data_IF_641237330620
#
_entry.id   IF_641237330620
#
_cell.length_a   1.000
_cell.length_b   1.000
_cell.length_c   1.000
_cell.angle_alpha   90.00
_cell.angle_beta   90.00
_cell.angle_gamma   90.00
#
_symmetry.space_group_name_H-M   'P 1'
#
loop_
_entity.id
_entity.type
_entity.pdbx_description
1 polymer ?
#
# COMPACT_ATOMS: atom_id res chain seq x y z
N UNK A 1 30.77 15.07 7.05
CA UNK A 1 29.85 15.81 7.00
C UNK A 1 28.87 14.64 8.68
N UNK A 2 28.31 15.70 9.07
CA UNK A 2 27.09 14.81 10.11
C UNK A 2 26.09 14.25 9.22
N UNK A 3 26.78 13.04 9.58
CA UNK A 3 25.20 12.66 9.10
C UNK A 3 24.04 12.97 9.99
N UNK A 4 22.75 13.58 9.07
CA UNK A 4 21.69 13.45 9.26
C UNK A 4 20.83 12.14 10.42
N UNK A 5 21.75 12.13 11.16
CA UNK A 5 21.36 11.16 12.29
C UNK A 5 19.28 11.66 12.78
N UNK A 6 18.36 11.51 11.95
CA UNK A 6 17.48 11.42 12.03
C UNK A 6 16.24 10.30 13.22
N UNK A 7 17.54 9.91 13.70
CA UNK A 7 17.03 9.41 15.19
C UNK A 7 16.39 10.55 16.02
N UNK A 8 14.68 10.18 15.69
CA UNK A 8 13.59 10.47 16.63
C UNK A 8 14.23 9.78 17.93
N UNK A 9 14.91 10.69 18.88
CA UNK A 9 14.75 9.95 20.36
C UNK A 9 13.25 9.48 20.60
N UNK A 10 13.22 8.18 20.91
CA UNK A 10 11.51 8.15 21.23
C UNK A 10 11.77 8.91 23.07
N UNK A 11 10.72 9.58 22.23
CA UNK A 11 10.28 10.84 23.44
C UNK A 11 9.73 9.66 24.73
N UNK A 12 10.87 8.98 25.61
CA UNK A 12 10.12 8.55 27.17
C UNK A 12 9.76 9.07 27.92
N UNK A 13 8.67 9.26 28.22
CA UNK A 13 7.95 10.05 29.03
C UNK A 13 7.26 11.78 28.47
N UNK A 14 6.54 11.64 27.69
CA UNK A 14 5.46 12.28 27.00
C UNK A 14 4.19 11.59 27.42
N UNK A 15 3.10 12.21 28.89
CA UNK A 15 2.03 11.14 28.87
C UNK A 15 0.52 12.25 27.65
N UNK A 16 0.68 11.18 26.68
CA UNK A 16 0.18 11.63 25.17
C UNK A 16 -1.66 11.76 25.23
N UNK A 17 -1.98 11.06 26.36
CA UNK A 17 -3.57 10.38 26.73
C UNK A 17 -3.83 11.69 27.45
N UNK A 18 -3.24 12.35 28.20
CA UNK A 18 -3.29 13.70 29.10
C UNK A 18 -3.71 15.01 28.58
N UNK A 19 -3.32 15.11 27.16
CA UNK A 19 -2.77 16.44 26.92
C UNK A 19 -4.44 16.81 25.94
N UNK A 20 -4.76 18.07 26.17
CA UNK A 20 -5.74 18.72 25.55
C UNK A 20 -5.44 18.52 24.03
N UNK A 21 -6.40 18.69 23.35
CA UNK A 21 -5.81 18.57 21.47
C UNK A 21 -4.98 19.80 21.14
N UNK A 22 -5.30 21.14 21.80
CA UNK A 22 -4.59 21.95 21.51
C UNK A 22 -2.90 21.55 22.15
N UNK A 23 -2.73 21.46 23.00
CA UNK A 23 -1.34 21.20 23.61
C UNK A 23 -0.89 19.39 22.90
N UNK A 24 -1.49 18.32 22.39
CA UNK A 24 -1.12 17.65 21.74
C UNK A 24 -0.87 18.38 20.66
N UNK A 25 -1.33 18.96 19.65
CA UNK A 25 -0.83 19.38 18.51
C UNK A 25 0.72 19.86 18.69
N UNK A 26 0.44 20.93 19.85
CA UNK A 26 1.76 21.93 19.63
C UNK A 26 2.86 20.89 19.99
N UNK A 27 2.84 20.01 21.25
CA UNK A 27 3.88 18.99 21.49
C UNK A 27 4.29 18.27 20.13
N UNK A 28 3.14 17.56 19.53
CA UNK A 28 3.64 16.53 18.30
C UNK A 28 3.73 17.67 17.13
N UNK A 29 3.92 19.13 16.59
CA UNK A 29 4.76 19.66 15.82
C UNK A 29 5.68 20.02 16.92
N UNK A 30 6.34 20.01 17.85
CA UNK A 30 7.68 19.77 18.12
C UNK A 30 8.63 19.06 18.33
N UNK A 31 7.81 18.07 18.48
CA UNK A 31 8.67 16.73 18.92
C UNK A 31 8.38 16.09 17.45
N UNK A 32 7.66 16.00 16.44
CA UNK A 32 7.48 15.27 15.14
C UNK A 32 7.36 15.70 14.07
N UNK A 33 6.91 16.94 13.84
CA UNK A 33 7.10 17.91 12.69
C UNK A 33 8.62 17.94 12.55
N UNK A 34 9.36 17.20 11.33
CA UNK A 34 10.58 17.27 10.53
C UNK A 34 10.54 18.83 9.64
N UNK A 35 9.59 19.72 8.90
CA UNK A 35 9.48 20.59 8.71
C UNK A 35 9.06 21.86 9.93
N UNK A 36 9.19 21.67 10.48
CA UNK A 36 8.61 23.01 11.65
C UNK A 36 9.59 24.27 11.36
N UNK A 37 10.50 23.86 11.64
CA UNK A 37 11.96 25.23 11.19
C UNK A 37 11.42 25.65 9.62
N UNK A 38 11.11 25.17 8.82
CA UNK A 38 10.79 26.05 7.00
C UNK A 38 9.63 26.39 7.88
N UNK A 39 8.50 26.11 8.52
CA UNK A 39 6.92 26.31 8.62
C UNK A 39 7.40 28.06 9.50
N UNK A 40 8.50 27.88 10.50
CA UNK A 40 8.46 29.08 11.09
C UNK A 40 9.43 30.14 10.52
N UNK A 41 9.14 30.12 8.76
CA UNK A 41 9.96 31.29 8.29
C UNK A 41 11.72 30.53 7.93
N UNK A 42 11.77 29.83 9.06
CA UNK A 42 13.10 29.82 8.29
C UNK A 42 13.50 29.17 7.16
N UNK A 43 13.93 30.27 6.43
CA UNK A 43 14.58 29.76 5.24
C UNK A 43 15.56 28.45 5.24
N UNK A 44 15.23 27.44 4.04
CA UNK A 44 15.65 26.16 4.30
C UNK A 44 17.15 26.71 3.50
N UNK A 45 17.92 26.28 4.60
CA UNK A 45 19.70 27.09 4.19
C UNK A 45 20.06 27.03 3.00
N UNK A 46 20.35 28.00 2.41
CA UNK A 46 20.62 27.97 0.47
C UNK A 46 22.04 27.04 0.69
N UNK A 47 23.02 26.92 1.80
CA UNK A 47 23.88 25.83 1.49
C UNK A 47 23.39 24.53 1.69
N UNK A 48 23.00 24.20 1.97
CA UNK A 48 22.56 22.64 2.56
C UNK A 48 21.43 22.70 0.97
N UNK A 49 20.45 23.34 0.64
CA UNK A 49 19.97 23.07 -0.86
C UNK A 49 20.68 23.65 -1.99
N UNK A 50 21.76 24.06 -1.77
CA UNK A 50 22.60 23.59 -3.09
C UNK A 50 23.66 22.40 -3.13
N UNK A 51 24.05 21.97 -1.58
CA UNK A 51 24.25 20.45 -1.85
C UNK A 51 23.01 19.79 -2.26
N UNK A 52 22.20 19.36 -1.89
CA UNK A 52 21.62 18.47 -1.98
C UNK A 52 20.88 18.71 -3.71
N UNK A 53 20.29 20.14 -4.43
CA UNK A 53 20.27 19.95 -5.59
C UNK A 53 21.82 19.74 -6.46
N UNK A 54 22.61 20.03 -6.28
CA UNK A 54 23.58 19.82 -6.85
C UNK A 54 23.98 18.57 -7.21
N UNK A 55 23.71 17.48 -5.93
CA UNK A 55 24.00 16.20 -5.92
C UNK A 55 22.77 15.94 -7.42
N UNK A 56 21.35 16.27 -6.79
CA UNK A 56 20.43 16.09 -7.91
C UNK A 56 20.51 15.88 -9.27
N UNK A 57 21.07 14.88 -9.79
CA UNK A 57 21.17 14.52 -11.29
C UNK A 57 20.10 14.64 -12.06
N UNK A 58 19.84 15.81 -12.40
CA UNK A 58 18.61 15.87 -13.28
C UNK A 58 19.18 15.58 -14.64
N UNK A 59 18.36 14.12 -15.28
CA UNK A 59 18.70 14.11 -16.85
C UNK A 59 18.50 14.88 -17.74
N UNK A 60 19.96 15.33 -18.26
CA UNK A 60 19.96 16.42 -19.54
C UNK A 60 19.07 15.35 -21.06
N UNK A 61 18.14 16.27 -21.59
CA UNK A 61 18.01 15.92 -22.65
C UNK A 61 19.21 15.41 -23.94
N UNK A 62 19.27 14.17 -24.08
CA UNK A 62 20.37 13.72 -24.77
C UNK A 62 21.02 12.12 -24.79
N UNK A 63 21.62 11.68 -25.86
CA UNK A 63 22.24 10.37 -25.37
C UNK A 63 23.18 10.06 -24.17
N UNK A 64 22.76 9.81 -23.16
CA UNK A 64 23.37 9.38 -21.56
C UNK A 64 24.39 8.42 -22.24
N UNK A 65 25.79 8.76 -22.18
CA UNK A 65 26.80 8.30 -22.22
C UNK A 65 26.90 7.59 -20.38
N UNK A 66 26.52 6.46 -20.64
CA UNK A 66 26.88 6.04 -19.22
C UNK A 66 27.89 6.09 -17.91
N UNK A 67 27.59 5.96 -17.27
CA UNK A 67 29.04 5.94 -16.10
C UNK A 67 30.21 5.40 -16.21
N UNK A 68 31.25 6.48 -16.71
CA UNK A 68 32.68 5.60 -16.56
C UNK A 68 33.09 4.99 -15.35
N UNK A 69 32.98 3.81 -15.27
CA UNK A 69 32.90 2.68 -13.92
C UNK A 69 34.53 2.29 -13.58
N UNK A 70 35.01 2.95 -12.77
CA UNK A 70 36.25 2.86 -12.39
C UNK A 70 36.36 1.69 -11.83
N UNK A 71 36.91 0.55 -11.70
CA UNK A 71 36.98 -1.01 -11.58
C UNK A 71 37.04 -1.46 -10.06
N UNK A 72 36.79 -0.40 -9.03
CA UNK A 72 37.44 -0.70 -8.13
C UNK A 72 36.11 -0.48 -6.83
N UNK A 73 35.16 -0.62 -7.22
CA UNK A 73 33.86 -1.09 -5.99
C UNK A 73 33.24 -2.49 -6.35
N UNK A 74 33.97 -3.52 -5.38
CA UNK A 74 32.96 -4.82 -5.06
C UNK A 74 32.35 -4.34 -3.66
N UNK A 75 31.35 -4.20 -3.69
CA UNK A 75 30.50 -4.00 -2.36
C UNK A 75 29.07 -4.74 -2.36
N UNK A 76 28.77 -5.56 -2.05
CA UNK A 76 27.39 -5.82 -2.28
C UNK A 76 26.27 -5.03 -2.30
N UNK A 77 25.67 -4.77 -3.35
CA UNK A 77 24.46 -4.01 -3.68
C UNK A 77 23.54 -4.35 -2.81
N UNK A 78 23.42 -5.50 -2.65
CA UNK A 78 22.22 -6.06 -1.56
C UNK A 78 21.84 -5.37 -0.46
N UNK A 79 23.07 -4.89 0.53
CA UNK A 79 22.88 -4.79 1.69
C UNK A 79 22.70 -3.22 2.10
N UNK A 80 22.69 -2.70 1.07
CA UNK A 80 22.83 -0.79 0.82
C UNK A 80 21.34 -0.07 0.63
N UNK A 81 20.75 -1.34 -0.13
CA UNK A 81 19.28 -0.53 -0.27
C UNK A 81 18.09 -1.26 0.42
N UNK A 82 18.41 -2.28 1.18
CA UNK A 82 17.22 -2.76 2.32
C UNK A 82 16.90 -1.27 3.22
N UNK A 83 17.93 -0.60 3.12
CA UNK A 83 18.09 0.48 4.13
C UNK A 83 17.45 1.65 3.44
N UNK A 84 17.06 1.61 2.26
CA UNK A 84 16.88 2.83 1.91
C UNK A 84 15.21 3.62 1.39
N UNK A 85 14.73 2.85 1.85
CA UNK A 85 12.95 3.05 2.00
C UNK A 85 12.26 2.30 2.97
N UNK A 86 12.76 2.32 4.08
CA UNK A 86 12.39 2.28 5.36
C UNK A 86 11.12 0.77 5.67
N UNK A 87 11.16 0.22 4.30
CA UNK A 87 10.18 -0.88 4.62
C UNK A 87 10.16 -2.06 3.73
N UNK A 88 10.44 -2.95 3.65
CA UNK A 88 9.52 -3.90 3.12
C UNK A 88 10.41 -5.23 2.54
N UNK A 89 12.07 -5.11 2.41
CA UNK A 89 13.19 -6.21 1.76
C UNK A 89 14.00 -6.42 3.17
N UNK A 90 13.95 -6.89 4.19
CA UNK A 90 14.90 -7.16 5.44
C UNK A 90 15.55 -6.62 5.87
N UNK A 91 14.81 -5.50 6.46
CA UNK A 91 15.54 -5.14 8.14
C UNK A 91 16.29 -6.12 8.37
N UNK A 92 17.34 -6.40 8.75
CA UNK A 92 17.86 -7.61 9.97
C UNK A 92 17.27 -7.21 11.07
N UNK A 93 16.10 -7.62 11.50
CA UNK A 93 15.48 -7.75 12.28
C UNK A 93 16.22 -8.91 13.37
N UNK A 94 16.15 -8.64 14.41
CA UNK A 94 17.04 -9.63 15.45
C UNK A 94 16.35 -10.87 15.10
N UNK A 95 17.30 -12.35 14.94
CA UNK A 95 17.40 -13.48 14.70
C UNK A 95 15.89 -14.02 15.07
N UNK A 96 15.69 -13.52 16.73
CA UNK A 96 14.37 -13.97 17.50
C UNK A 96 13.19 -13.06 16.76
N UNK A 97 12.93 -12.05 16.06
CA UNK A 97 11.96 -11.47 15.62
C UNK A 97 11.57 -12.30 14.00
N UNK A 98 12.79 -12.80 13.38
CA UNK A 98 12.63 -13.76 12.64
C UNK A 98 12.15 -15.23 12.42
N UNK A 99 12.51 -16.11 13.91
CA UNK A 99 11.74 -16.88 14.63
C UNK A 99 9.90 -16.86 14.49
N UNK A 100 9.76 -15.86 15.39
CA UNK A 100 8.38 -16.13 15.44
C UNK A 100 7.76 -15.25 14.10
N UNK A 101 7.98 -14.96 13.22
CA UNK A 101 7.97 -14.57 12.16
C UNK A 101 7.01 -16.23 10.84
N UNK A 102 8.36 -16.79 11.28
CA UNK A 102 8.59 -18.53 10.65
C UNK A 102 7.67 -19.73 11.88
N UNK A 103 6.74 -19.42 13.01
CA UNK A 103 6.69 -19.63 13.48
C UNK A 103 5.01 -19.34 13.46
N UNK A 104 4.79 -18.09 12.81
CA UNK A 104 3.12 -17.38 12.71
C UNK A 104 2.77 -17.73 11.35
N UNK A 105 4.00 -18.06 10.45
CA UNK A 105 3.77 -18.22 9.14
C UNK A 105 3.62 -20.11 8.93
N UNK A 106 4.14 -20.93 9.87
CA UNK A 106 4.21 -22.06 10.18
C UNK A 106 2.47 -22.27 10.82
N UNK A 107 1.75 -21.65 11.92
CA UNK A 107 0.51 -21.79 12.46
C UNK A 107 -0.50 -21.52 11.67
N UNK A 108 -0.66 -20.69 10.75
CA UNK A 108 -1.86 -19.78 9.26
C UNK A 108 -1.04 -21.20 8.13
N UNK A 109 -0.03 -21.77 8.07
CA UNK A 109 0.02 -22.53 7.50
C UNK A 109 -0.89 -24.02 7.52
N UNK A 110 -0.35 -24.40 8.66
CA UNK A 110 -0.95 -25.63 9.28
C UNK A 110 -2.93 -25.86 9.09
N UNK A 111 -2.99 -23.71 9.64
CA UNK A 111 -4.42 -23.94 9.60
C UNK A 111 -5.25 -24.14 8.72
N UNK A 112 -4.77 -23.04 7.31
CA UNK A 112 -5.15 -23.37 5.92
C UNK A 112 -4.91 -24.60 4.90
N UNK A 113 -4.18 -25.60 5.81
CA UNK A 113 -3.71 -26.50 4.86
C UNK A 113 -5.06 -27.63 5.36
N UNK A 114 -6.32 -27.31 6.00
CA UNK A 114 -7.29 -27.68 6.25
C UNK A 114 -8.30 -27.65 4.89
N UNK A 115 -7.85 -26.58 4.26
CA UNK A 115 -8.49 -26.20 3.57
C UNK A 115 -8.15 -26.64 1.91
N UNK A 116 -6.96 -27.10 1.66
CA UNK A 116 -6.48 -27.54 0.43
C UNK A 116 -5.37 -26.21 0.01
N UNK A 117 -5.10 -25.82 1.11
CA UNK A 117 -3.80 -24.85 0.58
C UNK A 117 -3.26 -24.66 0.63
N UNK A 118 -1.77 -25.14 0.28
CA UNK A 118 -0.26 -25.35 0.32
C UNK A 118 0.82 -24.06 0.68
N UNK A 119 1.32 -24.33 1.40
CA UNK A 119 2.27 -22.92 2.07
C UNK A 119 3.32 -23.14 1.06
N UNK A 120 3.51 -21.86 0.54
CA UNK A 120 4.65 -21.91 -0.74
C UNK A 120 5.66 -21.17 -0.01
N UNK A 121 5.74 -19.86 -0.08
CA UNK A 121 6.91 -19.10 0.57
C UNK A 121 6.02 -17.21 1.63
N UNK A 122 7.21 -16.86 2.26
CA UNK A 122 6.67 -16.34 2.88
C UNK A 122 7.23 -14.59 1.60
N UNK A 123 6.24 -13.80 1.56
CA UNK A 123 5.92 -12.66 0.61
C UNK A 123 6.78 -11.47 1.15
N UNK A 124 6.46 -11.38 2.41
CA UNK A 124 6.95 -10.00 3.23
C UNK A 124 6.25 -10.04 4.87
N UNK A 125 6.70 -9.39 5.38
CA UNK A 125 7.00 -8.81 6.61
C UNK A 125 7.21 -7.93 7.19
N UNK A 126 6.34 -6.86 8.04
CA UNK A 126 6.19 -5.70 8.50
C UNK A 126 5.76 -5.74 10.28
N UNK A 127 5.59 -4.27 10.67
CA UNK A 127 5.08 -4.02 12.13
C UNK A 127 3.87 -4.61 12.16
N UNK A 128 3.04 -4.72 11.02
CA UNK A 128 1.79 -5.22 10.88
C UNK A 128 1.29 -6.91 10.68
N UNK A 129 2.52 -7.28 10.34
CA UNK A 129 2.39 -8.93 10.35
C UNK A 129 2.86 -9.47 9.50
N UNK A 130 2.35 -10.38 8.78
CA UNK A 130 3.18 -11.77 7.72
C UNK A 130 2.42 -11.53 6.65
N UNK A 131 2.79 -11.44 5.05
CA UNK A 131 2.16 -11.87 3.87
C UNK A 131 2.61 -13.01 3.38
N UNK A 132 2.16 -14.40 3.44
CA UNK A 132 2.08 -15.66 2.64
C UNK A 132 1.49 -15.82 1.51
N UNK A 133 2.10 -16.38 0.47
CA UNK A 133 1.60 -17.15 -0.71
C UNK A 133 1.54 -18.89 -0.55
N UNK A 134 0.17 -18.98 -0.78
CA UNK A 134 -0.14 -20.11 -0.73
C UNK A 134 -0.78 -20.61 -2.62
N UNK A 135 -0.03 -22.45 -2.73
CA UNK A 135 -0.91 -22.44 -4.01
C UNK A 135 -2.19 -23.65 -3.30
N UNK A 136 -2.96 -23.14 -4.24
CA UNK A 136 -4.21 -24.13 -4.23
C UNK A 136 -3.85 -25.12 -5.19
N UNK A 137 -3.52 -26.74 -4.58
CA UNK A 137 -3.44 -27.75 -5.94
C UNK A 137 -4.80 -28.88 -6.20
N UNK A 138 -4.86 -28.92 -7.47
CA UNK A 138 -5.60 -30.71 -7.27
C UNK A 138 -5.36 -31.97 -7.06
N UNK A 139 -6.18 -32.89 -6.93
CA UNK A 139 -5.68 -34.12 -6.61
C UNK A 139 -4.76 -34.27 -7.88
N UNK A 140 -4.37 -33.75 -8.52
CA UNK A 140 -2.72 -34.34 -9.32
C UNK A 140 -1.99 -33.59 -9.22
N UNK A 141 -2.52 -32.63 -7.99
CA UNK A 141 -0.85 -31.99 -7.49
C UNK A 141 -0.03 -30.60 -8.53
N UNK A 142 -1.28 -30.71 -9.61
CA UNK A 142 -1.34 -29.13 -10.21
C UNK A 142 -1.99 -27.99 -9.48
N UNK A 143 -1.11 -26.96 -9.41
CA UNK A 143 -1.65 -25.36 -8.80
C UNK A 143 -2.64 -24.93 -9.70
N UNK A 144 -4.02 -24.69 -9.35
CA UNK A 144 -5.03 -24.71 -10.08
C UNK A 144 -5.04 -23.55 -9.70
N UNK A 145 -5.15 -22.49 -8.12
CA UNK A 145 -5.27 -21.13 -7.72
C UNK A 145 -3.97 -20.71 -7.00
N UNK A 146 -3.60 -19.61 -6.93
CA UNK A 146 -2.38 -19.05 -6.06
C UNK A 146 -3.07 -17.41 -4.57
N UNK A 147 -2.70 -17.49 -3.95
CA UNK A 147 -3.74 -16.76 -3.12
C UNK A 147 -2.52 -16.02 -2.03
N UNK A 148 -2.57 -15.00 -1.86
CA UNK A 148 -2.30 -14.23 -0.67
C UNK A 148 -2.89 -14.01 0.27
N UNK A 149 -1.95 -14.47 1.46
CA UNK A 149 -2.66 -14.66 2.96
C UNK A 149 -2.04 -13.84 3.73
N UNK A 150 -2.46 -12.60 4.09
CA UNK A 150 -2.00 -11.35 5.00
C UNK A 150 -2.77 -11.93 6.44
N UNK A 151 -1.98 -12.06 7.50
CA UNK A 151 -2.06 -12.20 9.21
C UNK A 151 -1.25 -11.00 9.68
N UNK A 152 -1.99 -10.85 11.01
CA UNK A 152 -1.26 -9.64 11.94
C UNK A 152 -0.57 -10.85 12.85
N UNK A 153 0.81 -10.23 13.17
CA UNK A 153 1.54 -10.70 14.37
C UNK A 153 0.94 -10.23 15.47
N UNK A 154 0.46 -9.26 15.86
CA UNK A 154 0.29 -8.51 16.58
C UNK A 154 -1.29 -8.93 17.41
N UNK A 155 -1.57 -9.17 18.74
CA UNK A 155 -2.98 -9.46 19.69
C UNK A 155 -3.85 -8.15 19.37
N UNK A 156 -3.41 -6.93 19.29
CA UNK A 156 -4.35 -5.76 19.78
C UNK A 156 -4.47 -5.56 17.99
N UNK A 157 -3.84 -5.79 16.78
CA UNK A 157 -4.20 -5.60 15.38
C UNK A 157 -4.96 -6.33 14.55
N UNK A 158 -6.13 -5.64 14.51
CA UNK A 158 -7.33 -6.18 13.42
C UNK A 158 -7.34 -6.04 12.29
N UNK A 159 -7.15 -6.95 11.30
CA UNK A 159 -7.01 -6.82 9.95
C UNK A 159 -8.65 -6.76 9.75
N UNK A 160 -9.52 -6.68 10.43
CA UNK A 160 -11.26 -6.10 9.79
C UNK A 160 -11.04 -5.07 9.60
N UNK A 161 -10.28 -3.93 9.66
CA UNK A 161 -10.33 -2.36 9.49
C UNK A 161 -9.79 -2.86 7.94
N UNK A 162 -8.65 -3.34 7.64
CA UNK A 162 -8.42 -3.32 6.63
C UNK A 162 -9.35 -4.16 5.80
N UNK A 163 -9.39 -5.59 5.98
CA UNK A 163 -10.74 -6.39 5.20
C UNK A 163 -11.89 -5.38 4.60
N UNK A 164 -12.41 -4.50 5.61
CA UNK A 164 -13.83 -4.07 5.38
C UNK A 164 -13.32 -2.99 4.27
N UNK A 165 -12.33 -2.51 4.25
CA UNK A 165 -11.78 -1.25 3.22
C UNK A 165 -11.47 -2.02 1.89
N UNK A 166 -10.94 -3.20 1.64
CA UNK A 166 -10.96 -4.26 0.55
C UNK A 166 -11.84 -4.85 -0.04
N UNK A 167 -12.41 -5.26 0.72
CA UNK A 167 -14.49 -5.87 0.49
C UNK A 167 -15.02 -4.56 -0.58
N UNK A 168 -14.95 -3.24 0.49
CA UNK A 168 -15.33 -2.02 -0.66
C UNK A 168 -14.85 -2.02 -2.03
N UNK A 169 -13.65 -2.06 -2.23
CA UNK A 169 -12.84 -2.06 -3.15
C UNK A 169 -12.44 -2.72 -4.56
N UNK A 170 -13.07 -4.06 -4.00
CA UNK A 170 -13.67 -5.35 -4.69
C UNK A 170 -13.46 -5.36 -6.23
N UNK A 171 -14.01 -4.10 -6.46
CA UNK A 171 -14.56 -3.81 -7.99
C UNK A 171 -13.41 -2.60 -8.44
N UNK A 172 -12.41 -2.31 -8.01
CA UNK A 172 -11.89 -1.14 -8.12
C UNK A 172 -10.81 -2.26 -9.13
N UNK A 173 -10.48 -1.89 -10.44
CA UNK A 173 -9.79 -2.56 -11.15
C UNK A 173 -8.13 -2.55 -11.04
N UNK A 174 -7.63 -1.49 -10.67
CA UNK A 174 -6.23 -0.98 -9.81
C UNK A 174 -6.12 -1.24 -8.42
N UNK A 175 -6.84 -2.09 -7.52
CA UNK A 175 -6.63 -2.03 -6.11
C UNK A 175 -6.63 -4.09 -6.28
N UNK A 176 -5.49 -4.18 -5.26
CA UNK A 176 -5.76 -5.87 -5.54
C UNK A 176 -6.41 -6.76 -4.70
N UNK A 177 -7.36 -7.27 -5.37
CA UNK A 177 -9.05 -7.55 -4.93
C UNK A 177 -8.59 -8.60 -3.90
N UNK A 178 -9.52 -8.18 -2.97
CA UNK A 178 -9.77 -9.18 -1.93
C UNK A 178 -10.81 -10.31 -2.07
N UNK A 179 -10.33 -11.24 -1.48
CA UNK A 179 -11.09 -12.77 -1.97
C UNK A 179 -11.50 -12.85 -0.27
N UNK A 180 -13.01 -12.81 -0.51
CA UNK A 180 -13.88 -13.70 0.47
C UNK A 180 -13.72 -14.85 1.32
N UNK A 181 -12.85 -14.74 2.64
CA UNK A 181 -12.04 -15.95 3.45
C UNK A 181 -13.58 -17.14 2.73
N UNK A 182 -14.96 -16.62 3.15
CA UNK A 182 -15.33 -17.75 3.02
C UNK A 182 -15.82 -18.46 2.02
N UNK A 183 -16.41 -17.41 1.12
CA UNK A 183 -16.38 -17.86 -0.83
C UNK A 183 -15.36 -18.07 -0.90
N UNK A 184 -13.95 -18.08 -0.93
CA UNK A 184 -13.03 -18.58 -1.14
C UNK A 184 -12.78 -20.20 -0.70
N UNK A 185 -12.79 -20.21 0.83
CA UNK A 185 -13.01 -21.69 1.44
C UNK A 185 -13.85 -22.36 0.37
N UNK A 186 -15.06 -22.37 0.86
CA UNK A 186 -16.26 -23.07 -0.19
C UNK A 186 -16.13 -23.30 -1.20
N UNK A 187 -15.58 -22.53 -2.62
CA UNK A 187 -15.05 -22.61 -3.71
C UNK A 187 -13.64 -23.41 -3.56
N UNK A 188 -12.84 -23.60 -2.65
CA UNK A 188 -12.01 -24.44 -3.11
C UNK A 188 -12.23 -25.55 -2.55
N UNK A 189 -13.33 -25.91 -2.44
CA UNK A 189 -13.94 -27.31 -2.11
C UNK A 189 -14.90 -27.92 -2.63
N UNK A 190 -15.84 -27.22 -3.70
CA UNK A 190 -16.86 -27.16 -4.34
C UNK A 190 -16.75 -28.11 -5.79
N UNK A 191 -15.44 -27.60 -6.96
CA UNK A 191 -15.73 -28.11 -7.71
C UNK A 191 -14.86 -29.48 -7.87
N UNK A 192 -13.75 -29.97 -7.14
CA UNK A 192 -13.40 -31.35 -7.09
C UNK A 192 -14.63 -32.62 -6.99
N UNK A 193 -15.54 -31.96 -5.54
CA UNK A 193 -16.33 -32.99 -5.34
C UNK A 193 -17.09 -33.67 -6.56
N UNK A 194 -17.57 -31.90 -7.14
CA UNK A 194 -18.54 -32.45 -8.43
C UNK A 194 -18.10 -33.15 -9.35
N UNK A 195 -16.72 -33.47 -9.73
CA UNK A 195 -16.04 -33.72 -10.98
C UNK A 195 -15.88 -35.50 -10.72
N UNK A 196 -16.27 -35.92 -9.86
CA UNK A 196 -16.09 -37.03 -9.33
C UNK A 196 -17.60 -38.33 -9.87
N UNK A 197 -17.39 -39.10 -10.23
CA UNK A 197 -18.04 -40.45 -10.37
C UNK A 197 -19.36 -40.53 -9.20
N UNK A 198 -20.51 -40.34 -9.87
CA UNK A 198 -21.64 -40.26 -9.08
C UNK A 198 -21.69 -41.63 -7.40
N UNK A 199 -20.57 -42.56 -7.53
CA UNK A 199 -20.75 -43.70 -6.57
C UNK A 199 -19.64 -42.98 -5.36
N UNK A 200 -18.74 -42.14 -6.06
CA UNK A 200 -17.59 -41.52 -5.11
C UNK A 200 -17.63 -40.24 -4.64
N UNK A 201 -18.90 -39.34 -5.55
CA UNK A 201 -19.17 -38.22 -5.09
C UNK A 201 -19.86 -38.72 -3.64
N UNK A 202 -20.74 -39.70 -3.73
CA UNK A 202 -21.69 -39.88 -2.15
C UNK A 202 -20.30 -39.95 -0.72
N UNK A 203 -19.70 -40.75 -1.43
CA UNK A 203 -18.63 -41.39 -0.40
C UNK A 203 -17.79 -40.00 0.09
N UNK A 204 -17.47 -39.22 -0.46
CA UNK A 204 -16.80 -38.13 -0.82
C UNK A 204 -17.75 -36.47 0.25
N UNK A 205 -18.94 -36.65 -0.49
CA UNK A 205 -20.18 -35.77 0.53
C UNK A 205 -20.06 -36.36 1.78
N UNK A 206 -20.36 -37.50 2.26
CA UNK A 206 -20.81 -38.51 3.41
C UNK A 206 -19.07 -37.91 4.24
N UNK A 207 -18.23 -37.71 4.09
CA UNK A 207 -16.69 -37.49 4.15
C UNK A 207 -17.01 -35.98 4.49
N UNK A 208 -16.58 -35.00 3.70
CA UNK A 208 -17.09 -33.63 3.64
C UNK A 208 -18.21 -33.17 4.87
N UNK A 209 -19.80 -33.81 4.79
CA UNK A 209 -20.74 -33.70 5.60
C UNK A 209 -20.18 -33.97 6.85
N UNK A 210 -19.59 -35.12 7.14
CA UNK A 210 -18.96 -36.17 8.35
C UNK A 210 -18.19 -35.06 8.72
N UNK A 211 -17.41 -34.08 8.01
CA UNK A 211 -15.64 -33.56 8.99
C UNK A 211 -16.46 -32.60 9.10
N UNK A 212 -17.92 -31.34 8.54
CA UNK A 212 -18.64 -30.59 8.77
C UNK A 212 -18.86 -30.58 10.17
N UNK A 213 -19.94 -31.65 10.12
CA UNK A 213 -20.47 -32.51 11.34
C UNK A 213 -19.40 -32.16 12.78
N UNK A 214 -18.46 -32.61 12.13
CA UNK A 214 -16.99 -32.76 13.84
C UNK A 214 -16.78 -31.53 14.16
N UNK A 215 -16.93 -30.57 12.97
CA UNK A 215 -16.43 -29.01 13.19
C UNK A 215 -17.65 -28.51 13.77
N UNK A 216 -19.16 -28.81 13.79
CA UNK A 216 -19.93 -28.41 14.53
C UNK A 216 -20.16 -29.05 16.26
N UNK A 217 -19.11 -30.33 15.84
CA UNK A 217 -19.29 -31.13 17.43
C UNK A 217 -17.85 -30.66 18.10
N UNK A 218 -17.44 -29.96 17.48
CA UNK A 218 -15.85 -29.62 18.09
C UNK A 218 -16.22 -28.07 19.01
N UNK A 219 -16.01 -27.97 20.25
CA UNK A 219 -15.91 -26.87 21.06
C UNK A 219 -15.60 -25.68 21.05
N UNK A 220 -13.98 -25.73 20.28
CA UNK A 220 -13.62 -24.61 19.78
C UNK A 220 -14.24 -23.83 18.47
N UNK A 221 -14.84 -23.44 17.54
CA UNK A 221 -15.80 -23.03 16.31
C UNK A 221 -15.44 -21.53 17.05
N UNK A 222 -15.42 -21.11 18.26
CA UNK A 222 -15.31 -19.28 18.52
C UNK A 222 -13.31 -19.28 18.34
N UNK A 223 -12.62 -20.15 18.64
CA UNK A 223 -11.11 -19.91 17.98
C UNK A 223 -10.65 -20.05 17.01
N UNK A 224 -11.33 -20.48 16.24
CA UNK A 224 -11.35 -20.71 14.79
C UNK A 224 -11.72 -20.02 14.16
N UNK A 225 -12.97 -19.23 14.45
CA UNK A 225 -13.33 -17.86 13.88
C UNK A 225 -12.65 -16.28 13.90
N UNK A 226 -12.00 -16.60 15.53
CA UNK A 226 -10.94 -15.68 15.93
C UNK A 226 -9.88 -15.79 15.07
N UNK A 227 -9.12 -17.07 14.09
CA UNK A 227 -7.93 -16.79 13.61
C UNK A 227 -8.36 -16.41 12.28
N UNK A 228 -9.30 -17.21 11.54
CA UNK A 228 -10.35 -16.46 10.45
C UNK A 228 -10.54 -15.35 10.38
N UNK A 229 -10.69 -14.15 11.39
CA UNK A 229 -10.97 -12.95 11.45
C UNK A 229 -9.50 -12.14 11.35
N UNK A 230 -8.46 -12.59 11.61
CA UNK A 230 -7.25 -12.35 11.65
C UNK A 230 -6.81 -12.18 9.97
N UNK A 231 -7.57 -13.18 8.86
CA UNK A 231 -6.48 -13.53 7.95
C UNK A 231 -7.42 -12.94 6.73
N UNK A 232 -7.07 -11.94 5.89
CA UNK A 232 -6.71 -11.46 4.78
C UNK A 232 -6.37 -12.25 3.42
N UNK A 233 -7.29 -12.49 2.61
CA UNK A 233 -7.26 -13.08 1.50
C UNK A 233 -7.38 -12.10 0.14
N UNK A 234 -6.03 -11.97 -0.55
CA UNK A 234 -5.88 -11.28 -1.72
C UNK A 234 -5.37 -11.88 -2.78
N UNK A 235 -5.69 -11.46 -3.90
CA UNK A 235 -4.89 -11.96 -5.40
C UNK A 235 -3.84 -12.30 -5.20
N UNK A 236 -2.92 -13.40 -5.71
CA UNK A 236 -2.08 -13.14 -6.17
C UNK A 236 -1.39 -11.95 -7.38
N UNK A 237 -0.47 -11.23 -7.31
CA UNK A 237 0.28 -10.71 -8.26
C UNK A 237 1.73 -11.66 -8.59
N UNK A 238 1.32 -12.15 -9.84
CA UNK A 238 2.86 -13.59 -10.26
C UNK A 238 3.56 -12.34 -10.52
N UNK A 239 3.66 -11.13 -11.19
CA UNK A 239 4.91 -10.29 -11.29
C UNK A 239 5.89 -9.83 -10.56
N UNK A 240 4.79 -9.81 -9.15
CA UNK A 240 5.98 -8.87 -7.89
C UNK A 240 5.23 -7.43 -7.50
N UNK A 241 6.39 -6.71 -7.06
CA UNK A 241 6.25 -4.92 -6.42
C UNK A 241 6.56 -4.51 -8.13
N UNK A 242 6.75 -3.09 -8.49
CA UNK A 242 6.48 -2.48 -9.06
C UNK A 242 8.53 -2.08 -8.74
N UNK A 243 8.92 -1.81 -7.33
CA UNK A 243 10.35 -1.86 -7.47
C UNK A 243 10.91 -2.38 -7.13
N UNK A 244 10.50 -4.21 -7.84
CA UNK A 244 11.70 -5.34 -7.99
C UNK A 244 11.69 -4.73 -9.45
N UNK A 245 10.68 -4.32 -10.53
CA UNK A 245 10.89 -4.04 -11.50
C UNK A 245 11.78 -2.88 -11.86
N UNK A 246 11.66 -1.53 -10.91
CA UNK A 246 12.38 -0.65 -11.53
C UNK A 246 14.00 -0.78 -11.09
N UNK A 247 14.08 -2.16 -9.99
CA UNK A 247 15.13 -1.95 -10.14
C UNK A 247 15.80 -3.13 -11.16
N UNK A 248 14.80 -4.25 -11.37
CA UNK A 248 15.99 -4.93 -12.70
C UNK A 248 15.99 -4.28 -13.67
N UNK A 249 15.25 -2.82 -13.96
CA UNK A 249 15.35 -2.41 -15.31
C UNK A 249 16.84 -1.88 -15.02
N UNK A 250 16.93 -1.07 -13.95
CA UNK A 250 18.16 -0.24 -13.51
C UNK A 250 18.79 -1.34 -13.75
N UNK A 251 19.20 -2.63 -13.22
CA UNK A 251 19.97 -3.63 -13.05
C UNK A 251 20.93 -4.11 -14.04
N UNK A 252 20.41 -3.90 -15.40
CA UNK A 252 20.53 -4.57 -16.25
C UNK A 252 21.79 -5.13 -16.86
N UNK A 253 22.22 -6.09 -17.40
CA UNK A 253 24.13 -6.88 -17.07
C UNK A 253 24.61 -5.97 -17.94
N UNK A 254 24.22 -5.70 -18.49
CA UNK A 254 25.18 -4.78 -19.01
C UNK A 254 24.75 -3.21 -19.77
N UNK A 255 25.64 -2.09 -19.74
CA UNK A 255 25.00 -0.90 -20.24
C UNK A 255 24.22 -0.44 -21.29
N UNK A 256 24.46 -1.68 -22.66
CA UNK A 256 23.71 -1.92 -23.37
C UNK A 256 23.12 -2.45 -22.90
N UNK A 257 21.68 -3.08 -22.01
CA UNK A 257 20.95 -3.49 -21.20
C UNK A 257 19.82 -3.21 -20.56
N UNK A 258 20.59 -1.72 -19.56
CA UNK A 258 19.80 -1.10 -19.30
C UNK A 258 18.39 -0.47 -20.46
N UNK A 259 17.04 -1.04 -20.66
CA UNK A 259 16.44 -0.39 -21.11
C UNK A 259 15.65 0.64 -20.08
N UNK A 260 15.44 1.53 -20.45
CA UNK A 260 14.45 3.11 -19.70
C UNK A 260 13.40 2.02 -20.27
N UNK A 261 12.06 2.13 -19.18
CA UNK A 261 10.44 2.01 -19.33
C UNK A 261 10.32 2.77 -21.13
N UNK A 262 9.28 2.08 -21.99
CA UNK A 262 9.22 2.47 -22.66
C UNK A 262 7.89 3.99 -22.27
N UNK A 263 7.92 5.06 -22.96
CA UNK A 263 7.15 5.62 -22.70
C UNK A 263 5.85 5.21 -22.43
N UNK A 264 5.10 4.29 -23.52
CA UNK A 264 4.12 3.49 -22.92
C UNK A 264 3.93 3.34 -21.63
N UNK A 265 4.95 2.21 -21.40
CA UNK A 265 4.71 1.93 -19.92
C UNK A 265 5.07 3.03 -18.86
N UNK A 266 5.67 4.03 -19.09
CA UNK A 266 5.93 5.42 -18.20
C UNK A 266 4.20 6.10 -18.05
N UNK A 267 3.37 5.88 -19.23
CA UNK A 267 1.71 6.24 -18.99
C UNK A 267 1.25 5.24 -18.16
N UNK A 268 1.49 4.11 -18.46
CA UNK A 268 0.46 2.69 -17.44
C UNK A 268 1.11 3.24 -15.85
N UNK A 269 2.30 3.16 -15.80
CA UNK A 269 2.94 3.50 -14.26
C UNK A 269 1.99 4.66 -13.41
N UNK A 270 1.91 5.95 -14.35
CA UNK A 270 1.21 6.72 -14.04
C UNK A 270 -0.28 6.60 -14.03
N UNK A 271 -1.19 6.04 -14.97
CA UNK A 271 -1.86 5.94 -15.16
C UNK A 271 -3.06 4.80 -14.16
N UNK A 272 -2.50 3.62 -14.00
CA UNK A 272 -3.05 2.87 -12.98
C UNK A 272 -2.83 3.10 -11.87
N UNK A 273 -2.09 3.80 -10.94
CA UNK A 273 -2.08 4.36 -9.53
C UNK A 273 -3.06 5.32 -9.26
N UNK A 274 -3.23 6.21 -10.55
CA UNK A 274 -4.69 7.56 -10.69
C UNK A 274 -5.77 6.37 -10.68
N UNK A 275 -6.16 5.86 -11.42
CA UNK A 275 -7.17 5.09 -11.81
C UNK A 275 -7.77 3.94 -10.53
N UNK A 276 -6.57 3.30 -9.51
CA UNK A 276 -6.72 3.11 -8.07
C UNK A 276 -7.28 4.22 -7.07
N UNK A 277 -6.81 5.57 -7.41
CA UNK A 277 -7.19 6.36 -6.40
C UNK A 277 -8.43 7.09 -6.82
N UNK A 278 -9.09 6.66 -7.98
CA UNK A 278 -10.32 7.13 -8.71
C UNK A 278 -11.02 5.88 -7.70
N UNK A 279 -11.01 4.56 -8.00
CA UNK A 279 -11.73 3.78 -7.27
C UNK A 279 -11.25 3.68 -5.68
N UNK A 280 -10.64 4.43 -4.93
CA UNK A 280 -10.37 4.39 -3.44
C UNK A 280 -11.88 5.49 -3.47
N UNK A 281 -11.88 6.61 -4.14
CA UNK A 281 -12.90 7.67 -3.77
C UNK A 281 -14.15 7.34 -4.44
N UNK A 282 -14.56 6.05 -5.25
CA UNK A 282 -15.58 6.09 -6.17
C UNK A 282 -15.65 4.80 -6.62
N UNK A 283 -15.28 3.59 -5.52
CA UNK A 283 -15.96 1.92 -5.77
C UNK A 283 -17.50 2.00 -6.90
N UNK A 284 -16.96 1.14 -7.64
CA UNK A 284 -18.24 0.96 -8.61
C UNK A 284 -19.70 -0.41 -7.68
N UNK A 285 -20.11 0.34 -7.22
CA UNK A 285 -21.89 -0.22 -6.80
C UNK A 285 -22.96 -1.31 -8.00
N UNK A 286 -23.62 -1.76 -7.39
CA UNK A 286 -24.35 -2.78 -8.24
C UNK A 286 -24.45 -4.34 -8.25
N UNK A 287 -24.99 -5.10 -8.86
CA UNK A 287 -24.31 -6.62 -8.74
C UNK A 287 -22.89 -6.62 -9.54
N UNK A 288 -22.08 -7.97 -9.92
CA UNK A 288 -20.97 -8.29 -10.41
C UNK A 288 -21.88 -8.40 -11.76
N UNK A 289 -21.88 -7.72 -12.78
CA UNK A 289 -22.20 -7.02 -14.02
C UNK A 289 -21.08 -7.46 -14.52
N UNK A 290 -21.42 -8.55 -14.89
CA UNK A 290 -19.80 -9.21 -16.25
C UNK A 290 -20.29 -8.41 -17.41
N UNK A 291 -21.45 -7.18 -17.14
CA UNK A 291 -21.42 -6.54 -18.84
C UNK A 291 -20.51 -5.24 -18.55
N UNK A 292 -19.85 -4.86 -19.79
CA UNK A 292 -19.23 -3.85 -19.98
C UNK A 292 -19.48 -2.57 -19.20
N UNK A 293 -19.06 -1.78 -18.59
CA UNK A 293 -19.02 -0.30 -18.65
C UNK A 293 -17.57 0.42 -19.19
N UNK A 294 -17.45 1.03 -20.58
CA UNK A 294 -16.74 1.30 -20.80
C UNK A 294 -15.77 1.78 -19.70
N UNK A 295 -13.88 2.30 -20.10
CA UNK A 295 -13.04 2.32 -19.19
C UNK A 295 -13.39 4.03 -18.39
N UNK A 296 -14.31 4.66 -19.52
CA UNK A 296 -14.61 6.27 -19.04
C UNK A 296 -16.15 6.05 -18.46
N UNK A 297 -16.36 5.49 -17.33
CA UNK A 297 -17.36 5.53 -16.43
C UNK A 297 -17.42 7.28 -16.51
N UNK A 298 -18.73 8.11 -17.33
CA UNK A 298 -18.66 9.18 -17.37
C UNK A 298 -18.85 9.98 -15.73
N UNK A 299 -18.36 10.63 -15.22
CA UNK A 299 -18.44 11.11 -13.53
C UNK A 299 -20.06 11.76 -13.29
N UNK A 300 -21.35 11.85 -15.23
CA UNK A 300 -22.07 12.72 -15.45
C UNK A 300 -23.01 11.89 -14.58
N UNK A 301 -23.09 11.36 -13.59
CA UNK A 301 -24.55 11.41 -12.55
C UNK A 301 -24.77 12.80 -12.34
N UNK A 302 -25.41 13.81 -13.06
CA UNK A 302 -25.99 14.90 -12.87
C UNK A 302 -26.66 14.86 -11.45
N UNK A 303 -27.15 14.70 -11.09
CA UNK A 303 -27.52 13.74 -9.72
C UNK A 303 -26.46 13.93 -8.34
N UNK A 304 -26.59 15.12 -7.74
CA UNK A 304 -25.21 15.28 -6.53
C UNK A 304 -25.60 14.65 -5.33
N UNK A 305 -27.16 13.99 -5.14
CA UNK A 305 -27.28 12.86 -4.30
C UNK A 305 -26.78 11.96 -4.50
N UNK A 306 -26.55 11.20 -5.32
CA UNK A 306 -25.95 9.67 -5.59
C UNK A 306 -24.52 10.48 -5.46
N UNK A 307 -23.75 10.99 -5.63
CA UNK A 307 -22.60 11.09 -6.16
C UNK A 307 -22.36 11.44 -4.49
N UNK A 308 -22.88 11.48 -3.53
CA UNK A 308 -22.55 11.96 -2.09
C UNK A 308 -22.45 10.88 -1.26
N UNK A 309 -23.68 9.82 -1.24
CA UNK A 309 -23.93 8.76 -1.01
C UNK A 309 -23.00 7.78 -0.72
N UNK A 310 -22.07 7.70 -2.33
CA UNK A 310 -21.01 6.25 -2.69
C UNK A 310 -19.89 6.91 -2.67
N UNK A 311 -19.38 7.94 -1.76
CA UNK A 311 -18.15 8.45 -2.05
C UNK A 311 -17.71 7.40 -0.48
N UNK A 312 -16.56 7.10 -0.95
CA UNK A 312 -15.86 6.49 0.41
C UNK A 312 -15.10 7.44 1.16
N UNK A 313 -14.65 8.71 0.54
CA UNK A 313 -13.59 9.36 1.00
C UNK A 313 -12.04 8.61 1.21
N UNK A 314 -11.68 7.47 0.47
CA UNK A 314 -10.61 6.48 0.86
C UNK A 314 -8.97 7.31 0.33
N UNK A 315 -8.56 7.37 1.52
CA UNK A 315 -7.08 7.83 1.33
C UNK A 315 -6.24 6.68 1.67
N UNK A 316 -5.21 6.39 1.26
CA UNK A 316 -4.24 5.46 0.91
C UNK A 316 -2.78 5.19 2.14
N UNK A 317 -2.61 6.69 2.45
CA UNK A 317 -1.35 6.81 2.81
C UNK A 317 0.09 6.57 2.63
N UNK A 318 -0.12 4.98 1.90
CA UNK A 318 1.49 4.43 1.34
C UNK A 318 1.48 4.20 0.07
N UNK A 319 1.18 5.20 -0.85
CA UNK A 319 1.41 5.37 -2.27
C UNK A 319 3.22 4.92 -2.61
N UNK A 320 3.31 3.88 -3.00
CA UNK A 320 4.73 3.68 -3.24
C UNK A 320 5.30 2.19 -4.27
N UNK A 321 6.15 1.98 -4.89
CA UNK A 321 6.44 0.98 -6.02
C UNK A 321 6.51 -0.28 -4.81
N UNK A 322 6.59 -0.13 -3.33
CA UNK A 322 6.71 -1.51 -2.93
C UNK A 322 4.90 -2.23 -2.58
N UNK A 323 4.29 -0.95 -2.77
CA UNK A 323 2.83 -1.12 -2.47
C UNK A 323 1.67 -0.84 -3.37
N UNK A 324 2.65 -1.01 -4.80
CA UNK A 324 2.57 -1.02 -6.24
C UNK A 324 2.38 -2.49 -6.85
N UNK A 325 1.21 -3.22 -6.99
CA UNK A 325 1.66 -4.78 -7.67
C UNK A 325 1.42 -4.99 -9.03
N UNK A 326 1.93 -6.13 -9.56
CA UNK A 326 1.95 -6.01 -11.27
C UNK A 326 1.00 -7.61 -11.47
N UNK A 327 -0.08 -6.50 -11.68
CA UNK A 327 -1.22 -8.37 -12.07
C UNK A 327 -1.41 -9.30 -13.33
N UNK A 328 -1.71 -10.08 -13.77
CA UNK A 328 -1.89 -11.07 -14.85
C UNK A 328 -2.08 -10.51 -15.82
N UNK A 329 -1.62 -11.17 -16.91
CA UNK A 329 -2.42 -10.59 -18.28
C UNK A 329 -3.81 -10.86 -18.60
N UNK A 330 -4.53 -10.50 -19.12
CA UNK A 330 -5.84 -10.86 -19.60
C UNK A 330 -7.22 -10.94 -18.63
N UNK A 331 -6.49 -10.54 -17.26
CA UNK A 331 -7.53 -9.92 -16.39
C UNK A 331 -8.70 -8.68 -16.98
N UNK A 332 -7.35 -8.12 -17.39
CA UNK A 332 -7.98 -7.18 -18.78
C UNK A 332 -9.17 -7.15 -19.15
N UNK A 333 -10.61 -7.00 -19.49
CA UNK A 333 -11.40 -7.56 -20.41
C UNK A 333 -11.17 -7.87 -21.74
N UNK A 334 -11.74 -8.71 -22.11
CA UNK A 334 -11.56 -8.54 -23.88
C UNK A 334 -12.18 -7.98 -24.53
N UNK A 335 -12.01 -6.29 -24.44
CA UNK A 335 -12.04 -5.50 -24.96
C UNK A 335 -10.56 -5.19 -25.63
N UNK A 336 -10.97 -5.43 -27.16
CA UNK A 336 -10.17 -5.07 -28.24
C UNK A 336 -8.96 -3.64 -27.76
N UNK A 337 -9.40 -2.34 -27.31
CA UNK A 337 -9.07 -1.34 -27.18
C UNK A 337 -8.50 -1.06 -25.66
N UNK A 338 -8.55 -1.97 -25.08
CA UNK A 338 -7.61 -2.45 -23.32
C UNK A 338 -6.48 -2.03 -23.46
N UNK A 339 -5.45 -1.27 -22.46
CA UNK A 339 -4.57 -0.89 -23.26
C UNK A 339 -3.31 -1.91 -22.27
N UNK A 340 -3.88 -2.77 -21.78
CA UNK A 340 -3.30 -3.57 -20.59
C UNK A 340 -2.96 -4.83 -21.36
N UNK A 341 -3.37 -4.83 -22.66
CA UNK A 341 -3.04 -5.88 -24.08
C UNK A 341 -1.56 -6.35 -24.00
N UNK A 342 -1.06 -4.69 -23.95
CA UNK A 342 0.38 -5.29 -24.27
C UNK A 342 0.85 -5.11 -22.54
N UNK A 343 0.38 -4.18 -21.38
CA UNK A 343 1.38 -3.83 -20.30
C UNK A 343 0.48 -4.49 -19.50
N UNK A 344 0.79 -5.68 -18.23
CA UNK A 344 -0.03 -5.78 -17.21
C UNK A 344 -0.81 -4.68 -16.33
N UNK A 345 -1.67 -4.93 -15.80
CA UNK A 345 -2.19 -3.60 -14.27
C UNK A 345 -1.37 -3.81 -13.68
N UNK A 346 -1.08 -2.21 -13.15
CA UNK A 346 -0.64 -2.29 -11.77
C UNK A 346 -1.77 -1.98 -11.15
N UNK A 347 -2.09 -2.57 -9.97
CA UNK A 347 -3.24 -2.45 -8.49
C UNK A 347 -2.30 -2.08 -7.22
N UNK A 348 -2.65 -1.12 -6.92
CA UNK A 348 -2.20 -0.55 -5.44
C UNK A 348 -2.94 -1.99 -4.23
N UNK A 349 -1.84 -2.43 -3.36
CA UNK A 349 -2.13 -3.01 -2.25
C UNK A 349 -1.95 -2.31 -0.77
N UNK A 350 -2.10 -2.87 0.02
CA UNK A 350 -1.60 -2.48 1.40
C UNK A 350 -2.33 -1.69 2.23
N UNK A 351 -3.54 -1.77 2.70
CA UNK A 351 -4.90 -0.85 2.89
C UNK A 351 -4.76 -0.76 4.24
N UNK A 352 -3.05 -0.99 5.02
CA UNK A 352 -3.49 -0.91 6.57
C UNK A 352 -3.14 0.38 6.84
N UNK A 353 -2.51 1.05 6.22
CA UNK A 353 -2.74 2.48 6.29
C UNK A 353 -3.95 3.53 6.22
N UNK A 354 -4.21 3.36 5.22
CA UNK A 354 -5.87 3.52 4.49
C UNK A 354 -6.27 4.06 5.66
N UNK A 355 -7.20 5.54 5.32
CA UNK A 355 -8.05 5.75 6.45
C UNK A 355 -9.54 6.22 5.71
N UNK A 356 -10.26 6.58 6.18
CA UNK A 356 -12.09 6.96 5.58
C UNK A 356 -11.88 8.82 5.87
N UNK A 357 -11.79 9.15 5.25
CA UNK A 357 -11.73 10.90 5.21
C UNK A 357 -13.01 11.45 4.83
N UNK A 358 -13.54 11.00 5.69
CA UNK A 358 -14.90 12.27 5.98
C UNK A 358 -15.26 12.90 7.09
N UNK A 359 -14.96 14.04 6.93
CA UNK A 359 -14.70 14.89 8.12
C UNK A 359 -16.33 15.30 8.93
N UNK A 360 -16.45 14.13 10.12
CA UNK A 360 -17.73 14.09 10.74
C UNK A 360 -17.36 14.43 11.93
N UNK A 361 -18.10 14.91 12.89
CA UNK A 361 -18.22 15.27 14.39
C UNK A 361 -17.58 13.93 14.87
N UNK A 362 -16.09 13.73 15.63
CA UNK A 362 -16.04 12.83 16.79
C UNK A 362 -15.10 11.97 16.17
N UNK A 363 -14.19 11.94 14.87
CA UNK A 363 -12.89 11.48 14.46
C UNK A 363 -11.89 11.74 15.49
N UNK A 364 -11.35 10.92 15.90
CA UNK A 364 -9.74 11.05 16.61
C UNK A 364 -9.11 11.48 16.65
N UNK A 365 -8.85 12.81 16.41
CA UNK A 365 -7.73 14.08 16.23
C UNK A 365 -6.43 13.39 16.18
N UNK A 366 -6.11 12.52 17.23
CA UNK A 366 -4.74 12.17 17.28
C UNK A 366 -4.13 10.86 16.10
N UNK A 367 -5.30 9.91 16.07
CA UNK A 367 -5.22 9.10 14.71
C UNK A 367 -5.45 9.63 13.24
N UNK A 368 -6.09 11.09 13.31
CA UNK A 368 -5.94 11.91 11.88
C UNK A 368 -4.57 12.64 12.13
N UNK A 369 -3.79 13.14 13.08
CA UNK A 369 -2.55 13.66 13.19
C UNK A 369 -1.62 12.71 12.94
N UNK A 370 -1.70 11.53 13.08
CA UNK A 370 -0.80 10.54 12.97
C UNK A 370 -1.17 9.75 11.26
N UNK A 371 -1.87 10.19 10.72
CA UNK A 371 -1.74 10.52 9.65
C UNK A 371 -0.72 11.19 8.76
N UNK A 372 -0.33 11.93 9.31
CA UNK A 372 0.39 13.20 8.41
C UNK A 372 1.80 12.89 8.76
N UNK A 373 2.34 11.68 9.52
CA UNK A 373 3.66 10.97 9.92
C UNK A 373 3.29 9.66 9.07
N UNK A 374 2.76 9.30 8.49
CA UNK A 374 2.18 8.13 7.46
C UNK A 374 2.39 8.14 6.30
N UNK A 375 3.52 7.87 5.95
CA UNK A 375 4.11 7.30 4.21
C UNK A 375 5.64 6.68 4.89
N UNK A 376 6.14 6.01 3.71
CA UNK A 376 7.63 5.73 3.39
C UNK A 376 8.18 7.21 3.27
N UNK A 377 9.30 7.28 3.54
CA UNK A 377 10.31 8.04 3.44
C UNK A 377 10.90 8.43 1.67
N UNK A 378 11.07 9.24 1.28
CA UNK A 378 10.28 9.99 0.03
C UNK A 378 9.35 9.86 -0.48
N UNK A 379 8.21 9.36 0.05
CA UNK A 379 6.76 9.32 -0.51
C UNK A 379 5.57 10.33 0.21
N UNK A 380 6.39 10.58 1.32
CA UNK A 380 5.33 11.83 1.73
C UNK A 380 5.17 13.06 0.95
N UNK A 381 3.81 13.46 0.75
CA UNK A 381 3.23 14.61 -0.09
C UNK A 381 3.33 15.98 1.06
N UNK A 382 3.56 17.13 -0.25
CA UNK A 382 4.09 18.53 0.98
C UNK A 382 3.15 19.02 1.17
N UNK A 383 1.78 18.47 0.91
CA UNK A 383 0.59 18.94 2.07
C UNK A 383 0.48 18.18 2.92
N UNK A 384 0.97 17.08 3.78
CA UNK A 384 1.18 16.84 4.81
C UNK A 384 2.01 17.61 5.45
N UNK A 385 2.61 18.56 5.24
CA UNK A 385 3.76 19.67 6.12
C UNK A 385 3.38 20.45 5.52
N UNK A 386 2.06 21.09 5.34
CA UNK A 386 1.46 22.22 5.11
C UNK A 386 0.30 23.23 6.31
N UNK A 387 0.00 24.41 6.08
CA UNK A 387 -0.47 24.69 7.61
C UNK A 387 -1.88 24.18 7.25
N UNK A 388 -2.18 23.88 5.80
CA UNK A 388 -3.68 23.24 5.66
C UNK A 388 -4.11 22.26 7.10
N UNK A 389 -3.64 21.66 7.19
CA UNK A 389 -3.53 20.16 8.33
C UNK A 389 -3.58 20.61 9.63
N UNK A 390 -3.40 21.72 10.20
CA UNK A 390 -2.89 22.42 11.35
C UNK A 390 -4.35 22.71 11.71
N UNK A 391 -5.27 23.03 10.37
CA UNK A 391 -6.53 23.37 10.31
C UNK A 391 -8.18 22.37 10.73
N UNK A 392 -6.91 21.20 10.48
CA UNK A 392 -8.31 19.92 10.67
C UNK A 392 -8.90 20.20 12.05
N UNK A 393 -8.28 20.68 13.07
CA UNK A 393 -8.74 20.64 14.72
C UNK A 393 -9.13 21.83 14.95
N UNK A 394 -9.43 22.83 14.32
CA UNK A 394 -10.21 24.31 15.56
C UNK A 394 -11.48 23.99 14.58
N UNK A 395 -12.32 23.28 13.68
CA UNK A 395 -13.53 23.45 13.85
C UNK A 395 -14.35 22.74 14.26
N UNK A 396 -13.79 22.23 15.16
CA UNK A 396 -14.82 21.23 16.27
C UNK A 396 -15.17 21.38 17.71
N UNK A 397 -14.50 22.89 18.16
CA UNK A 397 -14.84 23.41 19.73
C UNK A 397 -15.66 24.50 19.78
N UNK A 398 -16.85 24.80 18.49
CA UNK A 398 -18.04 25.83 18.26
C UNK A 398 -18.70 25.28 17.75
N UNK A 399 -19.79 25.06 19.14
CA UNK A 399 -21.39 24.56 18.93
C UNK A 399 -22.27 26.38 18.55
N UNK A 400 -21.26 27.21 19.07
CA UNK A 400 -21.42 28.57 18.50
C UNK A 400 -20.60 29.18 17.37
N UNK A 401 -20.75 28.54 15.96
CA UNK A 401 -19.98 28.45 15.15
C UNK A 401 -18.92 30.38 15.06
N UNK A 402 -18.05 30.26 15.31
CA UNK A 402 -17.06 31.96 15.36
C UNK A 402 -18.11 32.44 14.21
N UNK A 403 -18.26 33.78 14.98
CA UNK A 403 -18.68 34.88 13.80
C UNK A 403 -17.64 34.88 12.93
N UNK A 404 -17.34 34.53 11.90
CA UNK A 404 -16.42 35.40 10.72
C UNK A 404 -16.46 36.63 10.78
N UNK A 405 -15.64 37.65 10.75
CA UNK A 405 -15.38 39.53 10.68
C UNK A 405 -16.60 39.80 9.66
N UNK A 406 -17.69 40.15 10.14
CA UNK A 406 -18.22 40.83 8.72
C UNK A 406 -17.62 41.00 7.55
N UNK A 407 -18.01 40.77 6.64
CA UNK A 407 -17.39 40.97 4.93
C UNK A 407 -16.22 40.04 4.85
N UNK A 408 -15.90 38.96 5.42
CA UNK A 408 -14.72 37.89 4.96
C UNK A 408 -16.62 36.91 3.44
N UNK A 409 -16.16 36.65 2.32
CA UNK A 409 -16.54 35.80 0.97
C UNK A 409 -17.56 34.80 1.87
N UNK A 410 -19.02 34.42 2.11
CA UNK A 410 -19.29 33.14 1.89
C UNK A 410 -19.79 31.83 1.42
N UNK A 411 -18.22 32.56 0.20
CA UNK A 411 -17.95 31.35 0.13
C UNK A 411 -17.87 30.18 -0.02
N UNK A 412 -17.96 28.87 0.17
CA UNK A 412 -17.95 27.12 0.81
C UNK A 412 -16.91 27.60 1.37
N UNK A 413 -17.25 27.48 2.72
CA UNK A 413 -16.24 27.03 3.46
C UNK A 413 -14.25 26.39 3.56
N UNK A 414 -13.74 27.41 3.08
CA UNK A 414 -12.63 26.42 2.47
C UNK A 414 -12.25 25.08 3.34
N UNK A 415 -13.14 23.83 3.01
CA UNK A 415 -12.78 22.46 3.15
C UNK A 415 -11.62 22.13 4.41
N UNK A 416 -10.99 22.63 5.33
CA UNK A 416 -10.12 22.29 6.32
C UNK A 416 -9.35 20.99 5.86
N UNK A 417 -8.11 21.04 5.25
CA UNK A 417 -7.64 19.39 4.64
C UNK A 417 -8.80 19.13 3.59
N UNK A 418 -8.03 20.06 2.12
CA UNK A 418 -7.64 19.29 1.23
C UNK A 418 -7.07 18.87 0.91
N UNK A 419 -6.75 17.71 1.96
CA UNK A 419 -5.70 16.03 1.66
C UNK A 419 -6.73 15.31 1.07
N UNK A 420 -7.50 15.71 -0.70
CA UNK A 420 -8.03 14.93 -1.61
C UNK A 420 -6.99 13.67 -1.76
N UNK A 421 -7.73 12.69 -2.15
CA UNK A 421 -7.27 11.60 -2.32
C UNK A 421 -6.14 12.04 -3.78
N UNK A 422 -6.67 12.76 -4.31
CA UNK A 422 -6.32 13.93 -5.52
C UNK A 422 -4.40 14.08 -4.92
N UNK A 423 -4.41 14.40 -3.71
CA UNK A 423 -2.63 15.44 -3.43
C UNK A 423 -2.08 14.35 -3.02
N UNK A 424 -2.67 13.33 -2.16
CA UNK A 424 -1.67 12.49 -2.04
C UNK A 424 -0.91 11.14 -3.45
N UNK A 425 -2.32 11.07 -4.16
CA UNK A 425 -1.95 10.53 -5.52
C UNK A 425 -0.99 11.11 -6.66
N UNK A 426 -0.98 12.32 -6.38
CA UNK A 426 -0.23 12.95 -7.28
C UNK A 426 1.46 13.28 -7.12
N UNK A 427 1.83 13.28 -6.19
CA UNK A 427 2.76 13.66 -5.94
C UNK A 427 3.80 11.95 -5.61
N UNK A 428 2.77 11.11 -4.80
CA UNK A 428 3.33 9.63 -4.71
C UNK A 428 3.82 9.33 -6.09
N UNK A 429 2.37 9.30 -6.85
CA UNK A 429 2.16 8.73 -8.66
C UNK A 429 3.90 9.56 -9.25
N UNK A 430 3.74 10.80 -8.98
CA UNK A 430 4.54 11.35 -9.93
C UNK A 430 6.89 10.86 -9.06
N UNK A 431 6.39 10.25 -7.80
CA UNK A 431 7.72 10.14 -7.19
C UNK A 431 7.64 8.77 -8.10
N UNK A 432 7.05 8.24 -7.98
CA UNK A 432 7.40 6.56 -8.66
C UNK A 432 7.55 6.77 -10.56
N UNK A 433 6.89 7.61 -10.70
CA UNK A 433 7.49 7.74 -12.29
C UNK A 433 8.69 8.54 -12.81
N UNK A 434 8.87 9.23 -11.80
CA UNK A 434 10.53 9.59 -11.63
C UNK A 434 11.64 8.73 -11.33
N UNK A 435 11.32 7.92 -10.48
CA UNK A 435 12.05 7.03 -10.06
C UNK A 435 12.17 5.55 -11.11
N UNK A 436 11.23 5.69 -12.26
CA UNK A 436 11.29 4.89 -12.95
C UNK A 436 11.90 5.20 -14.52
N UNK A 437 11.58 6.94 -14.42
CA UNK A 437 12.29 7.20 -15.77
C UNK A 437 13.77 7.15 -15.46
N UNK A 438 14.24 7.75 -14.36
CA UNK A 438 15.69 8.12 -13.86
C UNK A 438 15.93 6.71 -13.30
N UNK A 439 16.18 5.29 -13.98
CA UNK A 439 17.20 4.29 -13.08
C UNK A 439 18.14 4.81 -13.07
N UNK A 440 18.83 5.79 -12.89
CA UNK A 440 20.43 5.70 -12.78
C UNK A 440 20.82 6.80 -12.16
N UNK A 441 19.52 7.37 -11.12
CA UNK A 441 19.87 8.35 -10.13
C UNK A 441 20.14 7.53 -8.87
N UNK A 442 19.15 5.99 -9.09
CA UNK A 442 19.43 5.02 -8.17
C UNK A 442 20.92 4.49 -7.46
N UNK A 443 21.94 4.49 -8.18
CA UNK A 443 23.43 4.24 -8.43
C UNK A 443 23.98 5.23 -7.48
N UNK A 444 23.82 6.42 -7.48
CA UNK A 444 24.66 7.36 -6.67
C UNK A 444 24.01 7.47 -5.51
N UNK A 445 24.54 6.54 -4.97
CA UNK A 445 24.72 6.65 -3.19
C UNK A 445 26.20 8.47 -3.18
N UNK A 446 25.56 8.60 -2.20
CA UNK A 446 27.15 10.10 -1.75
C UNK A 446 28.48 8.89 -1.74
N UNK A 447 29.02 9.19 -2.67
CA UNK A 447 30.66 8.66 -2.85
C UNK A 447 31.10 9.75 -2.04
N UNK A 448 31.83 9.38 -1.51
CA UNK A 448 33.37 10.46 -1.11
C UNK A 448 34.34 9.90 -1.81
N UNK A 449 34.99 10.47 -2.43
CA UNK A 449 36.43 10.12 -2.84
C UNK A 449 37.45 9.76 -1.65
N UNK A 450 38.26 8.55 -1.60
CA UNK A 450 38.69 8.15 -0.76
C UNK A 450 40.14 9.56 -0.75
N UNK A 451 40.48 10.09 0.37
CA UNK A 451 42.00 11.47 -0.07
C UNK A 451 42.73 10.42 0.53
N UNK A 452 44.23 10.44 -0.28
CA UNK A 452 45.46 10.50 -0.09
C UNK A 452 45.61 11.05 1.30
N UNK A 453 46.80 10.29 2.02
CA UNK A 453 47.05 11.02 3.19
C UNK A 453 47.14 12.44 3.44
#
# INVERSE_FOLDING_TARGET
MAAFNLNLQPMVGVNWAGLRDQEFIDTAKECRDKFLRYRRGQSWEAHLRRGIISHYKVPRSGRYRGPRIEKNMETDPDAAFGERYGGGVGVKGSSAYRGSVQDVAKNVANFVRRYGLQFNKILGWGTYGVACLFDQRNMQDVVQSRYVIKYTTQPFMDLKSERIKMRRLNRAQHVVRHLDNTQTINTLRLPELLSYPKRLRRAFLDIFLSLQRRRQADPTPAQNDEIFDNLLFLEYCPRGNLDQVIHKSAKGRYPRQRRPFTERVLWHLFDCPIKGCIGMQLPRQGPPVMERVPSMWPLTSSDPNVINEHQLHLVHFDIDPCNTVIGREGLAHNNADDPHDVVPPFHLNDFGTARYWRQQEGDDLQDLWNCRYTAKKGFFTPEQFTEGWDFVTTCRTTTHGPSWPAGMDQSPTPTSGTVTTCSGTTTSTCAILWLAASPTTLQTGPTSPPWPM
#
